data_IF_775381488475
#
_entry.id   IF_775381488475
#
_cell.length_a   1.000
_cell.length_b   1.000
_cell.length_c   1.000
_cell.angle_alpha   90.00
_cell.angle_beta   90.00
_cell.angle_gamma   90.00
#
_symmetry.space_group_name_H-M   'P 1'
#
loop_
_entity.id
_entity.type
_entity.pdbx_description
1 polymer ?
#
# COMPACT_ATOMS: atom_id res chain seq x y z
N UNK A 1 11.55 5.79 0.63
CA UNK A 1 11.92 7.21 0.96
C UNK A 1 13.80 6.88 1.46
N UNK A 2 14.44 7.97 1.23
CA UNK A 2 15.87 8.03 1.66
C UNK A 2 16.00 9.16 3.17
N UNK A 3 16.38 8.71 4.36
CA UNK A 3 16.40 9.28 5.25
C UNK A 3 17.87 9.17 5.58
N UNK A 4 18.81 10.26 5.38
CA UNK A 4 20.29 10.63 5.88
C UNK A 4 20.60 11.48 7.53
N UNK A 5 21.58 10.78 8.31
CA UNK A 5 22.03 11.33 9.18
C UNK A 5 23.16 12.15 9.09
N UNK A 6 22.77 13.54 9.21
CA UNK A 6 23.77 14.54 9.09
C UNK A 6 24.26 14.53 10.38
N UNK A 7 25.60 14.71 10.59
CA UNK A 7 26.57 14.83 11.98
C UNK A 7 27.58 16.25 11.61
N UNK A 8 27.21 17.43 11.98
CA UNK A 8 28.24 17.95 11.93
C UNK A 8 30.06 17.72 11.99
N UNK A 9 29.91 16.92 13.17
CA UNK A 9 31.66 16.53 13.36
C UNK A 9 31.87 15.36 12.83
N UNK A 10 31.22 14.43 12.15
CA UNK A 10 31.70 13.42 11.20
C UNK A 10 30.53 13.62 10.00
N UNK A 11 31.72 13.47 8.83
CA UNK A 11 30.65 13.90 7.79
C UNK A 11 30.00 12.36 6.82
N UNK A 12 30.05 11.41 7.59
CA UNK A 12 29.39 10.56 6.89
C UNK A 12 27.82 10.15 7.09
N UNK A 13 27.64 10.11 5.83
CA UNK A 13 26.12 10.09 5.40
C UNK A 13 25.53 8.73 5.73
N UNK A 14 25.07 8.34 6.75
CA UNK A 14 24.15 7.19 6.64
C UNK A 14 23.00 7.36 6.28
N UNK A 15 22.55 6.46 4.75
CA UNK A 15 21.41 6.68 4.58
C UNK A 15 20.75 5.67 4.69
N UNK A 16 19.18 5.47 5.18
CA UNK A 16 18.35 4.52 5.71
C UNK A 16 17.87 4.76 4.17
N UNK A 17 17.87 3.50 3.22
CA UNK A 17 16.57 3.38 2.00
C UNK A 17 15.61 2.23 2.68
N UNK A 18 14.33 3.13 2.67
CA UNK A 18 13.13 2.01 3.21
C UNK A 18 12.93 1.68 1.62
N UNK A 19 13.62 0.61 1.12
CA UNK A 19 13.14 -0.26 -0.26
C UNK A 19 11.41 -1.11 0.47
N UNK A 20 10.77 -1.07 -1.10
CA UNK A 20 9.35 -1.92 -0.81
C UNK A 20 9.53 -3.53 -0.86
N UNK A 21 10.34 -3.62 -0.12
CA UNK A 21 10.28 -5.25 0.05
C UNK A 21 9.49 -5.20 1.76
N UNK A 22 8.16 -5.60 1.25
CA UNK A 22 7.46 -5.69 2.22
C UNK A 22 8.12 -7.01 3.49
N UNK A 23 8.17 -6.73 4.26
CA UNK A 23 8.22 -7.93 5.34
C UNK A 23 7.00 -9.58 5.35
N UNK A 24 6.13 -8.97 4.94
CA UNK A 24 4.86 -9.59 5.04
C UNK A 24 3.97 -9.04 3.58
N UNK A 25 3.79 -10.43 2.79
CA UNK A 25 3.38 -10.15 1.21
C UNK A 25 2.04 -10.97 0.99
N UNK A 26 0.86 -10.14 2.02
CA UNK A 26 -0.29 -10.85 2.44
C UNK A 26 -1.10 -11.36 0.89
N UNK A 27 -0.34 -10.11 -0.29
CA UNK A 27 -0.95 -10.48 -1.67
C UNK A 27 -0.69 -11.66 -2.31
N UNK A 28 0.77 -12.67 -1.80
CA UNK A 28 1.09 -13.95 -2.60
C UNK A 28 0.14 -15.34 -2.18
N UNK A 29 0.01 -14.60 -0.76
CA UNK A 29 -0.98 -15.47 0.31
C UNK A 29 -2.34 -15.56 -0.22
N UNK A 30 -2.81 -14.26 -0.20
CA UNK A 30 -4.41 -14.33 -1.15
C UNK A 30 -4.48 -14.60 -2.43
N UNK A 31 -3.23 -14.73 -3.28
CA UNK A 31 -3.47 -15.06 -4.56
C UNK A 31 -3.33 -16.97 -4.77
N UNK A 32 -2.51 -17.33 -4.03
CA UNK A 32 -2.35 -19.15 -4.06
C UNK A 32 -3.58 -19.67 -3.30
N UNK A 33 -4.24 -18.77 -2.59
CA UNK A 33 -5.91 -19.19 -1.72
C UNK A 33 -6.76 -18.62 -2.90
N UNK A 34 -6.88 -17.74 -3.39
CA UNK A 34 -7.63 -17.68 -4.11
C UNK A 34 -7.64 -18.25 -6.00
N UNK A 35 -6.95 -18.94 -6.26
CA UNK A 35 -6.59 -19.57 -7.46
C UNK A 35 -7.11 -20.88 -6.78
N UNK A 36 -6.40 -21.86 -5.48
CA UNK A 36 -7.01 -23.16 -5.05
C UNK A 36 -8.47 -22.83 -4.53
N UNK A 37 -9.58 -21.68 -4.29
CA UNK A 37 -10.87 -21.41 -3.66
C UNK A 37 -11.34 -21.40 -5.17
N UNK A 38 -10.91 -21.12 -6.23
CA UNK A 38 -11.52 -20.84 -7.67
C UNK A 38 -11.87 -22.30 -8.04
N UNK A 39 -11.00 -23.05 -8.05
CA UNK A 39 -10.78 -24.06 -8.45
C UNK A 39 -11.81 -25.40 -8.06
N UNK A 40 -12.05 -24.61 -6.44
CA UNK A 40 -12.97 -25.74 -5.52
C UNK A 40 -14.00 -25.51 -5.54
N UNK A 41 -15.00 -24.47 -6.25
CA UNK A 41 -16.06 -23.77 -5.89
C UNK A 41 -16.71 -23.56 -7.52
N UNK A 42 -15.52 -24.22 -8.89
CA UNK A 42 -15.82 -24.09 -10.40
C UNK A 42 -16.00 -22.72 -10.17
N UNK A 43 -15.19 -21.26 -9.81
CA UNK A 43 -15.40 -20.24 -10.15
C UNK A 43 -15.45 -19.67 -11.11
N UNK A 44 -13.44 -20.11 -11.56
CA UNK A 44 -12.90 -20.30 -13.19
C UNK A 44 -14.16 -20.45 -14.02
N UNK A 45 -14.58 -21.38 -14.22
CA UNK A 45 -15.58 -21.77 -15.12
C UNK A 45 -16.83 -20.96 -14.95
N UNK A 46 -17.18 -20.27 -14.05
CA UNK A 46 -19.00 -19.49 -13.85
C UNK A 46 -17.66 -18.11 -14.82
N UNK A 47 -16.72 -17.50 -14.28
CA UNK A 47 -16.36 -16.57 -15.05
C UNK A 47 -15.58 -16.41 -16.20
N UNK A 48 -15.25 -17.82 -17.26
CA UNK A 48 -15.37 -17.85 -18.38
C UNK A 48 -16.64 -17.76 -19.08
N UNK A 49 -17.69 -17.70 -18.08
CA UNK A 49 -19.24 -17.60 -18.92
C UNK A 49 -19.69 -17.02 -19.48
N UNK A 50 -19.03 -15.29 -18.65
CA UNK A 50 -19.02 -13.77 -18.59
C UNK A 50 -18.90 -13.73 -19.92
N UNK A 51 -19.63 -12.71 -21.16
CA UNK A 51 -19.02 -12.07 -21.85
C UNK A 51 -18.38 -11.08 -21.44
N UNK A 52 -17.32 -10.94 -22.39
CA UNK A 52 -16.54 -9.78 -21.96
C UNK A 52 -16.88 -8.51 -21.91
N UNK A 53 -17.23 -7.37 -21.03
CA UNK A 53 -17.60 -5.64 -21.14
C UNK A 53 -16.38 -5.22 -22.52
N UNK A 54 -16.76 -5.20 -23.76
CA UNK A 54 -15.98 -4.74 -24.54
C UNK A 54 -16.66 -4.30 -25.62
N UNK A 55 -16.35 -3.07 -26.32
CA UNK A 55 -17.59 -1.99 -27.16
C UNK A 55 -18.18 -2.76 -28.02
N UNK A 56 -17.09 -4.42 -28.92
CA UNK A 56 -17.80 -5.55 -29.85
C UNK A 56 -18.59 -6.41 -29.14
N UNK A 57 -19.04 -6.34 -27.51
CA UNK A 57 -19.57 -7.62 -26.79
C UNK A 57 -20.30 -7.06 -26.07
N UNK A 58 -20.87 -5.93 -25.92
CA UNK A 58 -21.55 -5.29 -25.04
C UNK A 58 -23.40 -5.75 -25.72
N UNK A 59 -23.55 -6.11 -26.61
CA UNK A 59 -24.93 -6.46 -27.09
C UNK A 59 -25.14 -8.06 -26.24
N UNK A 60 -23.89 -8.67 -26.53
CA UNK A 60 -23.85 -9.96 -25.79
C UNK A 60 -23.83 -9.80 -24.28
N UNK A 61 -23.31 -9.22 -23.56
CA UNK A 61 -23.51 -8.86 -22.25
C UNK A 61 -24.37 -8.39 -21.35
N UNK A 62 -25.64 -7.78 -22.59
CA UNK A 62 -26.87 -7.46 -22.41
C UNK A 62 -27.85 -8.51 -22.50
N UNK A 63 -27.85 -9.16 -23.18
CA UNK A 63 -28.37 -10.41 -23.42
C UNK A 63 -28.31 -11.51 -22.58
N UNK A 64 -26.55 -11.76 -22.05
CA UNK A 64 -26.83 -12.52 -21.17
C UNK A 64 -27.59 -11.94 -19.46
N UNK A 65 -27.29 -10.94 -19.14
CA UNK A 65 -27.87 -10.25 -18.03
C UNK A 65 -29.42 -10.22 -18.12
N UNK A 66 -30.19 -10.29 -19.28
CA UNK A 66 -31.38 -9.90 -19.56
C UNK A 66 -32.39 -11.70 -19.81
N UNK A 67 -31.10 -12.53 -19.68
CA UNK A 67 -31.78 -14.19 -20.06
C UNK A 67 -32.75 -14.22 -18.57
N UNK A 68 -33.92 -14.61 -18.38
CA UNK A 68 -34.69 -15.32 -17.65
C UNK A 68 -33.97 -16.62 -16.88
N UNK A 69 -34.21 -16.96 -15.50
CA UNK A 69 -33.78 -17.98 -14.89
C UNK A 69 -34.11 -19.10 -14.97
N UNK A 70 -34.52 -20.38 -14.85
CA UNK A 70 -34.79 -21.89 -15.05
C UNK A 70 -35.35 -22.10 -14.26
N UNK A 71 -35.91 -23.21 -14.31
CA UNK A 71 -36.64 -23.80 -13.20
C UNK A 71 -35.56 -25.13 -12.33
N UNK A 72 -34.33 -25.08 -13.30
CA UNK A 72 -33.26 -26.21 -12.34
C UNK A 72 -32.63 -25.38 -11.52
N UNK A 73 -32.05 -26.16 -10.23
CA UNK A 73 -31.02 -25.16 -9.25
C UNK A 73 -29.71 -25.78 -9.81
N UNK A 74 -29.29 -26.74 -10.60
CA UNK A 74 -27.74 -26.89 -11.32
C UNK A 74 -27.71 -25.93 -12.19
N UNK A 75 -28.15 -25.21 -12.81
CA UNK A 75 -27.94 -24.57 -14.32
C UNK A 75 -27.99 -23.36 -13.94
N UNK A 76 -26.72 -22.67 -15.16
CA UNK A 76 -25.79 -22.11 -14.75
C UNK A 76 -26.21 -20.31 -15.82
N UNK A 77 -27.33 -20.41 -15.08
CA UNK A 77 -27.93 -18.80 -15.53
C UNK A 77 -27.68 -17.64 -15.09
N UNK A 78 -27.83 -16.60 -15.50
CA UNK A 78 -27.20 -14.98 -14.97
C UNK A 78 -26.93 -14.62 -13.88
N UNK A 79 -28.17 -15.32 -13.53
CA UNK A 79 -28.71 -15.15 -11.87
C UNK A 79 -28.02 -15.89 -10.95
N UNK A 80 -28.06 -17.18 -11.43
CA UNK A 80 -27.04 -17.80 -10.58
C UNK A 80 -25.75 -17.75 -10.65
N UNK A 81 -25.13 -17.62 -11.29
CA UNK A 81 -23.98 -17.36 -12.04
C UNK A 81 -23.40 -15.74 -11.15
N UNK A 82 -24.27 -14.58 -10.99
CA UNK A 82 -24.02 -13.75 -10.32
C UNK A 82 -24.20 -14.19 -8.86
N UNK A 83 -25.09 -14.37 -8.62
CA UNK A 83 -25.07 -15.36 -6.63
C UNK A 83 -24.03 -15.75 -5.94
N UNK A 84 -23.77 -16.59 -7.08
CA UNK A 84 -22.52 -17.86 -6.77
C UNK A 84 -21.20 -16.62 -6.83
N UNK A 85 -21.31 -15.85 -7.50
CA UNK A 85 -19.87 -14.77 -7.68
C UNK A 85 -20.04 -14.44 -6.48
N UNK A 86 -21.37 -13.32 -6.29
CA UNK A 86 -21.33 -12.40 -5.26
C UNK A 86 -21.03 -13.18 -3.92
N UNK A 87 -21.74 -14.22 -3.72
CA UNK A 87 -21.18 -15.15 -2.51
C UNK A 87 -19.61 -15.32 -2.49
N UNK A 88 -19.28 -15.52 -3.24
CA UNK A 88 -17.72 -15.79 -3.62
C UNK A 88 -17.05 -14.58 -3.19
N UNK A 89 -17.48 -13.62 -3.73
CA UNK A 89 -16.54 -12.14 -3.77
C UNK A 89 -17.02 -11.37 -2.19
N UNK A 90 -18.07 -11.65 -2.14
CA UNK A 90 -18.39 -10.91 -0.58
C UNK A 90 -17.71 -11.74 1.04
N UNK A 91 -17.22 -12.77 0.51
CA UNK A 91 -17.26 -13.36 1.33
C UNK A 91 -16.40 -13.17 2.44
N UNK A 92 -16.09 -13.56 3.53
CA UNK A 92 -15.44 -13.16 4.78
C UNK A 92 -14.11 -12.93 4.73
N UNK A 93 -13.49 -13.82 3.62
CA UNK A 93 -12.06 -14.18 3.67
C UNK A 93 -11.40 -13.71 2.38
N UNK A 94 -12.53 -13.30 1.35
CA UNK A 94 -12.28 -12.39 -0.02
C UNK A 94 -12.25 -11.06 0.71
N UNK A 95 -13.01 -10.47 1.76
CA UNK A 95 -13.18 -8.74 2.30
C UNK A 95 -11.64 -8.70 3.06
N UNK A 96 -11.45 -10.56 4.20
CA UNK A 96 -10.49 -9.63 4.61
C UNK A 96 -9.05 -9.21 4.16
N UNK A 97 -8.55 -9.80 3.05
CA UNK A 97 -7.43 -9.44 1.70
C UNK A 97 -7.79 -7.76 2.10
N UNK A 98 -8.17 -6.66 2.10
CA UNK A 98 -8.28 -5.32 1.95
C UNK A 98 -7.53 -5.20 2.97
N UNK A 99 -7.80 -5.69 4.47
CA UNK A 99 -7.37 -5.24 6.00
C UNK A 99 -6.27 -6.07 5.87
N UNK A 100 -5.90 -7.35 5.60
CA UNK A 100 -4.41 -7.79 5.62
C UNK A 100 -3.77 -6.89 4.89
N UNK A 101 -3.73 -6.57 3.62
CA UNK A 101 -3.25 -5.66 2.99
C UNK A 101 -2.57 -3.72 3.87
N UNK A 102 -3.68 -3.68 4.22
CA UNK A 102 -4.22 -1.83 5.28
C UNK A 102 -2.79 -2.76 6.25
N UNK A 103 -2.74 -3.47 6.82
CA UNK A 103 -2.03 -4.43 8.24
C UNK A 103 -0.73 -4.27 7.67
N UNK A 104 -0.36 -4.71 6.58
CA UNK A 104 0.58 -5.12 6.18
C UNK A 104 1.65 -3.66 5.68
N UNK A 105 0.66 -3.13 5.10
CA UNK A 105 1.13 -1.22 4.74
C UNK A 105 1.27 -0.42 6.20
N UNK A 106 0.99 -0.82 6.80
CA UNK A 106 1.18 0.00 8.23
C UNK A 106 2.01 -0.62 8.71
N UNK A 107 2.32 -1.87 8.89
CA UNK A 107 3.25 -2.36 9.30
C UNK A 107 4.98 -2.04 9.06
N UNK A 108 4.93 -1.66 7.36
CA UNK A 108 5.64 -1.32 6.90
C UNK A 108 6.31 0.14 7.17
N UNK A 109 5.17 0.96 7.47
CA UNK A 109 5.57 2.33 7.74
C UNK A 109 6.00 2.43 9.26
N UNK A 110 5.49 1.82 10.26
CA UNK A 110 5.95 1.45 11.74
C UNK A 110 7.61 0.89 11.67
N UNK A 111 7.62 -0.47 10.83
CA UNK A 111 8.98 -0.30 10.72
C UNK A 111 10.18 0.87 10.67
N UNK A 112 9.92 1.67 8.81
CA UNK A 112 10.59 2.57 8.48
C UNK A 112 10.35 3.80 9.73
N UNK A 113 9.51 3.87 10.33
CA UNK A 113 9.69 5.18 11.77
C UNK A 113 10.35 4.53 12.53
N UNK A 114 10.20 3.73 13.24
CA UNK A 114 11.49 2.89 14.10
C UNK A 114 12.83 3.24 14.14
N UNK A 115 13.21 2.78 12.21
CA UNK A 115 14.55 2.89 12.02
C UNK A 115 14.95 4.46 11.98
N UNK A 116 14.02 5.08 11.56
CA UNK A 116 14.34 6.50 11.28
C UNK A 116 14.62 7.07 13.13
N UNK A 117 13.74 6.85 13.90
CA UNK A 117 13.93 7.45 15.13
C UNK A 117 15.25 6.68 15.61
N UNK A 118 15.49 5.67 15.62
CA UNK A 118 16.75 4.64 16.14
C UNK A 118 17.88 5.45 15.51
N UNK A 119 18.20 5.70 14.40
CA UNK A 119 19.23 7.04 13.90
C UNK A 119 19.29 8.01 14.26
N UNK A 120 18.28 8.65 15.24
CA UNK A 120 18.40 9.67 16.19
C UNK A 120 18.47 9.56 17.09
N UNK A 121 18.83 8.15 17.66
CA UNK A 121 19.58 7.74 19.16
C UNK A 121 17.87 7.42 20.06
N UNK A 122 17.01 7.69 19.21
CA UNK A 122 15.54 7.64 20.27
C UNK A 122 15.06 6.01 19.52
N UNK A 123 13.65 5.92 20.47
CA UNK A 123 12.87 4.92 20.58
C UNK A 123 11.45 4.79 19.97
N UNK A 124 10.06 4.66 19.96
CA UNK A 124 9.18 4.60 20.04
C UNK A 124 8.25 4.89 20.89
N UNK A 125 8.58 5.01 22.45
CA UNK A 125 8.29 5.03 23.19
C UNK A 125 7.88 5.83 24.50
N UNK A 126 9.87 6.32 24.18
CA UNK A 126 10.20 6.96 25.29
C UNK A 126 9.98 8.49 24.62
N UNK A 127 9.45 9.25 25.25
CA UNK A 127 9.49 10.97 25.46
C UNK A 127 10.83 11.79 25.30
N UNK A 128 11.35 12.48 24.33
CA UNK A 128 12.48 13.26 24.64
C UNK A 128 12.34 14.61 24.95
N UNK A 129 13.18 14.97 26.29
CA UNK A 129 13.06 16.04 27.09
C UNK A 129 13.96 16.74 26.36
N UNK A 130 14.81 16.55 26.04
CA UNK A 130 15.74 18.00 25.23
C UNK A 130 16.41 17.26 23.55
N UNK A 131 15.77 17.33 23.44
CA UNK A 131 15.86 16.30 21.54
C UNK A 131 17.63 17.16 20.96
N UNK A 132 18.45 16.50 20.77
CA UNK A 132 19.71 16.95 20.06
C UNK A 132 19.69 16.76 18.38
N UNK A 133 18.10 16.33 18.29
CA UNK A 133 18.39 16.18 16.77
C UNK A 133 16.84 16.40 16.19
N UNK A 134 17.14 17.39 15.15
CA UNK A 134 16.15 17.86 14.90
C UNK A 134 15.53 16.99 13.28
N UNK A 135 14.43 16.43 13.07
CA UNK A 135 14.05 15.46 11.60
C UNK A 135 13.77 17.26 10.91
N UNK A 136 14.34 17.41 9.65
CA UNK A 136 13.75 17.86 8.61
C UNK A 136 13.11 17.31 7.61
N UNK A 137 12.26 17.79 6.50
CA UNK A 137 11.20 17.24 5.90
C UNK A 137 10.97 17.97 4.74
N UNK A 138 11.48 16.85 3.45
CA UNK A 138 11.23 18.29 1.89
C UNK A 138 9.88 18.11 1.76
N UNK A 139 9.69 19.70 1.77
CA UNK A 139 8.10 19.78 1.16
C UNK A 139 7.59 20.12 -0.16
N UNK A 140 8.94 19.22 -1.04
CA UNK A 140 8.68 19.07 -2.14
C UNK A 140 8.20 17.99 -2.74
N UNK A 141 7.38 18.06 -3.83
CA UNK A 141 6.35 16.83 -4.15
C UNK A 141 6.83 15.98 -6.00
N UNK A 142 8.26 15.69 -6.40
CA UNK A 142 8.75 15.33 -7.07
C UNK A 142 8.21 14.13 -8.19
N UNK A 143 8.24 13.59 -9.28
CA UNK A 143 7.87 12.75 -10.06
C UNK A 143 9.56 12.57 -10.44
N UNK A 144 9.49 10.98 -9.37
CA UNK A 144 10.44 10.16 -10.61
C UNK A 144 10.46 10.67 -12.15
N UNK A 145 11.63 9.61 -12.71
CA UNK A 145 11.38 9.38 -14.29
C UNK A 145 10.36 8.40 -14.70
N UNK A 146 9.53 7.78 -13.95
CA UNK A 146 9.36 6.66 -14.02
C UNK A 146 7.65 7.05 -13.55
N UNK A 147 7.16 8.39 -13.22
CA UNK A 147 6.39 8.80 -12.83
C UNK A 147 5.94 8.51 -11.23
N UNK A 148 6.70 7.85 -10.61
CA UNK A 148 6.10 7.50 -9.27
C UNK A 148 6.47 8.77 -8.30
N UNK A 149 5.59 9.35 -7.13
CA UNK A 149 5.65 10.63 -6.42
C UNK A 149 7.03 9.98 -5.48
N UNK A 150 8.28 11.02 -5.53
CA UNK A 150 8.97 10.84 -4.58
C UNK A 150 8.57 11.06 -3.18
N UNK A 151 7.10 11.40 -2.83
CA UNK A 151 6.84 11.79 -1.76
C UNK A 151 5.44 10.89 -1.44
N UNK A 152 5.87 10.32 -0.14
CA UNK A 152 5.36 9.15 0.83
C UNK A 152 4.17 9.74 1.68
N UNK A 153 3.17 10.61 1.40
CA UNK A 153 2.14 11.19 1.97
C UNK A 153 1.86 10.83 3.01
N UNK A 154 1.21 9.31 3.47
CA UNK A 154 0.91 8.92 4.08
C UNK A 154 2.00 8.34 4.98
N UNK A 155 3.33 7.74 5.21
CA UNK A 155 4.47 7.27 5.39
C UNK A 155 4.84 8.97 6.48
N UNK A 156 5.04 9.80 5.47
CA UNK A 156 5.34 11.16 6.28
C UNK A 156 4.62 11.40 7.19
N UNK A 157 3.37 11.85 7.09
CA UNK A 157 1.76 12.08 8.01
C UNK A 157 2.43 11.41 9.75
N UNK A 158 2.42 10.15 9.37
CA UNK A 158 2.18 9.00 10.06
C UNK A 158 3.74 9.52 11.04
N UNK A 159 4.95 9.79 10.18
CA UNK A 159 6.07 10.14 10.72
C UNK A 159 6.51 11.04 11.71
N UNK A 160 6.26 12.28 11.31
CA UNK A 160 5.49 13.54 11.89
C UNK A 160 5.03 13.14 13.44
N UNK A 161 3.74 12.80 12.91
CA UNK A 161 2.78 12.55 13.99
C UNK A 161 3.65 11.65 15.08
N UNK A 162 4.14 10.80 14.85
CA UNK A 162 5.11 10.12 16.13
C UNK A 162 6.07 10.46 16.40
N UNK A 163 7.27 11.41 15.75
CA UNK A 163 8.01 11.89 16.32
C UNK A 163 7.99 13.22 17.23
N UNK A 164 6.60 13.68 16.99
CA UNK A 164 6.00 15.10 17.11
C UNK A 164 5.91 14.42 19.15
N UNK A 165 4.98 13.62 18.57
CA UNK A 165 4.75 12.83 20.30
C UNK A 165 5.61 12.59 21.00
N UNK A 166 6.92 12.54 20.62
CA UNK A 166 7.67 11.77 21.20
C UNK A 166 8.60 13.42 21.57
N UNK A 167 8.37 14.39 21.02
CA UNK A 167 8.96 15.51 21.47
C UNK A 167 9.98 16.39 20.67
N UNK A 168 10.17 15.07 19.73
CA UNK A 168 11.21 15.75 18.51
C UNK A 168 10.39 16.89 18.00
N UNK A 169 11.84 18.45 17.28
CA UNK A 169 11.11 19.17 16.56
C UNK A 169 11.43 18.29 15.19
N UNK A 170 10.28 18.87 14.49
CA UNK A 170 9.99 18.90 13.09
C UNK A 170 9.79 19.43 12.41
N UNK A 171 10.90 19.88 10.91
CA UNK A 171 10.25 21.02 10.27
C UNK A 171 10.24 20.73 8.60
N UNK A 172 10.02 21.86 8.13
CA UNK A 172 9.26 21.33 6.83
C UNK A 172 10.73 22.30 5.86
N UNK A 173 11.11 21.59 5.09
CA UNK A 173 12.04 22.17 4.02
C UNK A 173 11.99 22.41 2.47
N UNK A 174 12.07 24.08 2.46
CA UNK A 174 11.78 24.13 1.02
C UNK A 174 12.63 23.67 0.05
N UNK A 175 12.35 22.49 -0.63
CA UNK A 175 13.51 22.30 -1.61
C UNK A 175 13.99 22.81 -2.57
N UNK A 176 13.18 24.18 -3.28
CA UNK A 176 13.91 24.93 -4.38
C UNK A 176 14.84 25.24 -5.02
N UNK A 177 16.02 25.08 -4.29
CA UNK A 177 17.78 24.95 -4.15
C UNK A 177 17.95 23.47 -4.01
N UNK A 178 17.70 22.91 -2.95
CA UNK A 178 18.46 22.05 -2.98
C UNK A 178 18.52 20.77 -3.52
N UNK A 179 17.84 20.65 -4.76
CA UNK A 179 18.07 20.00 -6.12
C UNK A 179 19.18 20.18 -6.98
N UNK A 180 19.34 21.87 -6.92
CA UNK A 180 20.16 22.26 -7.72
C UNK A 180 21.76 22.75 -7.26
N UNK A 181 22.03 22.22 -6.07
CA UNK A 181 23.63 22.53 -5.36
C UNK A 181 23.69 21.12 -4.36
N UNK A 182 24.61 20.91 -4.38
CA UNK A 182 24.96 19.27 -4.05
C UNK A 182 25.18 20.29 -2.38
N UNK A 183 24.90 19.38 -1.72
CA UNK A 183 24.97 19.94 -0.20
C UNK A 183 26.43 19.92 0.10
N UNK A 184 27.67 20.97 0.26
CA UNK A 184 28.67 20.73 0.76
C UNK A 184 29.13 20.99 1.98
N UNK A 185 29.37 19.62 2.74
CA UNK A 185 29.85 20.29 3.87
C UNK A 185 30.78 20.99 3.84
#
# INVERSE_FOLDING_TARGET
MTATRLDPKTPVREAIRVSRNFLYQPYLKFRALLEQKKAFYGIDVLECRIPPLKMNSVGAYLTFMSSPAPLDPNDATPRNVRQKLLRFYYDSWFVKKSWEQRKAQKACYDYGIKAMLRLAGGNESTKVVNPNVIFCIGLGSFNTRTGLPTKHGQLERRFVGKARSLGYPVVGCNEYFTSAKCPRL
#
